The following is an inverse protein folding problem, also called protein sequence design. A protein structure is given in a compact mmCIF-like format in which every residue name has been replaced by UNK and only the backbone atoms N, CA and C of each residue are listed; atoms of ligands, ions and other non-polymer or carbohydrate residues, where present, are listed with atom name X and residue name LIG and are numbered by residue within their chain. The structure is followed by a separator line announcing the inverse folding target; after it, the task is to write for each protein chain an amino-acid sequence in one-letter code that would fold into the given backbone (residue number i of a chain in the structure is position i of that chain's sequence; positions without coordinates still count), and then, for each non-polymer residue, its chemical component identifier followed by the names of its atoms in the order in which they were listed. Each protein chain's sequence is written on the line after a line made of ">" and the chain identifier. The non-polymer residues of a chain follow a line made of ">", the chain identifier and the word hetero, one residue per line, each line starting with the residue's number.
data_IF_427094366006
#
_entry.id   IF_427094366006
#
_cell.length_a   1.000
_cell.length_b   1.000
_cell.length_c   1.000
_cell.angle_alpha   90.00
_cell.angle_beta   90.00
_cell.angle_gamma   90.00
#
_symmetry.space_group_name_H-M   'P 1'
#
loop_
_entity.id
_entity.type
_entity.pdbx_description
1 polymer ?
#
# COMPACT_ATOMS: atom_id res chain seq x y z
N UNK A 1 -7.30 -12.10 -12.58
CA UNK A 1 -6.53 -12.27 -11.22
C UNK A 1 -5.07 -13.23 -11.06
N UNK A 2 -5.25 -14.35 -12.02
CA UNK A 2 -4.03 -15.18 -12.23
C UNK A 2 -2.40 -14.34 -13.30
N UNK A 3 -3.26 -13.85 -14.18
CA UNK A 3 -2.21 -12.29 -14.96
C UNK A 3 -1.66 -11.33 -13.80
N UNK A 4 -2.52 -10.72 -12.90
CA UNK A 4 -1.51 -9.48 -12.58
C UNK A 4 -0.88 -10.28 -11.23
N UNK A 5 -0.81 -11.24 -10.48
CA UNK A 5 -0.11 -11.88 -9.90
C UNK A 5 1.37 -12.12 -10.50
N UNK A 6 1.08 -12.75 -12.05
CA UNK A 6 2.31 -12.42 -12.80
C UNK A 6 2.99 -11.98 -12.94
N UNK A 7 2.15 -10.88 -13.77
CA UNK A 7 3.29 -9.82 -13.82
C UNK A 7 4.02 -8.64 -12.64
N UNK A 8 3.37 -9.06 -11.26
CA UNK A 8 3.79 -8.26 -10.05
C UNK A 8 5.14 -9.09 -10.10
N UNK A 9 5.18 -10.21 -9.90
CA UNK A 9 6.28 -11.32 -9.82
C UNK A 9 7.26 -10.62 -10.47
N UNK A 10 7.66 -10.57 -11.61
CA UNK A 10 8.13 -10.44 -12.98
C UNK A 10 8.51 -8.80 -12.39
N UNK A 11 7.68 -8.08 -12.22
CA UNK A 11 8.36 -6.54 -11.33
C UNK A 11 8.49 -6.67 -10.23
N UNK A 12 8.58 -7.62 -9.59
CA UNK A 12 9.10 -7.26 -8.34
C UNK A 12 10.99 -8.10 -8.33
N UNK A 13 11.08 -9.01 -9.26
CA UNK A 13 12.00 -9.77 -9.72
C UNK A 13 13.14 -8.55 -10.54
N UNK A 14 12.42 -7.84 -11.63
CA UNK A 14 13.19 -6.83 -12.21
C UNK A 14 13.40 -5.83 -11.32
N UNK A 15 12.67 -4.92 -10.28
CA UNK A 15 12.84 -3.31 -9.69
C UNK A 15 13.68 -3.73 -8.61
N UNK A 16 13.97 -4.18 -8.08
CA UNK A 16 14.60 -4.59 -6.75
C UNK A 16 16.20 -5.21 -6.80
N UNK A 17 16.90 -4.81 -7.41
CA UNK A 17 18.48 -5.34 -7.45
C UNK A 17 19.18 -5.59 -6.07
N UNK A 18 18.43 -5.47 -5.00
CA UNK A 18 19.10 -5.18 -3.34
C UNK A 18 18.26 -5.63 -2.64
N UNK A 19 16.87 -6.39 -2.62
CA UNK A 19 16.34 -7.01 -1.73
C UNK A 19 16.92 -8.34 -1.46
N UNK A 20 16.74 -9.10 -0.11
CA UNK A 20 17.23 -10.36 0.42
C UNK A 20 16.19 -10.78 -0.01
N UNK A 21 16.74 -12.26 -0.79
CA UNK A 21 16.05 -13.49 -1.92
C UNK A 21 14.76 -13.86 -0.95
N UNK A 22 15.16 -13.93 0.69
CA UNK A 22 14.58 -14.62 1.42
C UNK A 22 13.21 -13.33 1.88
N UNK A 23 13.62 -12.16 2.24
CA UNK A 23 12.76 -10.69 2.00
C UNK A 23 11.44 -10.78 1.08
N UNK A 24 12.02 -10.53 -0.12
CA UNK A 24 11.30 -10.70 -1.68
C UNK A 24 10.28 -11.75 -1.48
N UNK A 25 10.66 -12.90 -1.16
CA UNK A 25 9.74 -14.33 -0.87
C UNK A 25 8.73 -14.31 0.01
N UNK A 26 8.89 -13.41 1.14
CA UNK A 26 7.81 -13.54 2.42
C UNK A 26 6.96 -12.19 1.83
N UNK A 27 7.65 -11.44 0.59
CA UNK A 27 6.72 -10.04 0.80
C UNK A 27 5.72 -11.07 -0.08
N UNK A 28 6.09 -11.77 -1.06
CA UNK A 28 5.31 -12.35 -2.11
C UNK A 28 4.05 -13.14 -1.75
N UNK A 29 4.70 -13.81 -1.05
CA UNK A 29 3.69 -14.83 -0.05
C UNK A 29 2.74 -13.60 0.80
N UNK A 30 2.97 -12.80 1.26
CA UNK A 30 1.86 -11.84 1.93
C UNK A 30 1.21 -11.28 0.67
N UNK A 31 1.39 -10.61 0.01
CA UNK A 31 0.89 -9.93 -1.27
C UNK A 31 -0.21 -11.16 -2.09
N UNK A 32 -0.16 -12.27 -2.05
CA UNK A 32 -0.91 -13.82 -2.68
C UNK A 32 -1.41 -13.97 -1.78
N UNK A 33 -1.50 -13.83 -0.29
CA UNK A 33 -2.56 -14.59 0.79
C UNK A 33 -3.54 -13.41 1.24
N UNK A 34 -2.81 -11.84 0.96
CA UNK A 34 -3.15 -10.35 0.98
C UNK A 34 -4.16 -10.84 -0.11
N UNK A 35 -3.91 -10.70 -1.26
CA UNK A 35 -4.94 -10.89 -2.17
C UNK A 35 -6.50 -12.18 -2.27
N UNK A 36 -5.65 -13.15 -1.71
CA UNK A 36 -6.84 -14.38 -1.42
C UNK A 36 -7.63 -13.96 -0.18
N UNK A 37 -7.32 -13.26 0.46
CA UNK A 37 -8.08 -12.76 1.55
C UNK A 37 -9.04 -11.72 1.20
N UNK A 38 -8.92 -11.09 0.29
CA UNK A 38 -9.66 -9.78 -0.32
C UNK A 38 -10.50 -10.91 -1.24
N UNK A 39 -10.36 -11.37 -1.97
CA UNK A 39 -11.17 -12.36 -2.99
C UNK A 39 -12.31 -13.07 -2.10
N UNK A 40 -11.81 -13.66 -0.56
CA UNK A 40 -12.54 -14.11 0.23
C UNK A 40 -13.98 -13.53 0.99
N UNK A 41 -13.05 -12.02 1.42
CA UNK A 41 -14.32 -11.23 1.63
C UNK A 41 -15.24 -10.88 0.33
N UNK A 42 -15.02 -10.18 -1.04
CA UNK A 42 -15.43 -10.46 -1.91
C UNK A 42 -16.79 -10.96 -2.87
N UNK A 43 -16.01 -12.52 -2.35
CA UNK A 43 -17.23 -13.59 -2.78
C UNK A 43 -18.25 -13.69 -1.39
N UNK A 44 -17.65 -13.19 -0.20
CA UNK A 44 -18.71 -13.65 0.87
C UNK A 44 -19.77 -12.51 1.06
N UNK A 45 -19.19 -11.39 0.73
CA UNK A 45 -20.46 -10.36 1.13
C UNK A 45 -21.30 -10.09 -0.56
N UNK A 46 -22.55 -10.36 -0.65
CA UNK A 46 -22.79 -10.43 -1.84
C UNK A 46 -23.08 -8.91 -2.61
N UNK A 47 -22.87 -8.93 -4.26
CA UNK A 47 -23.46 -7.87 -4.96
C UNK A 47 -24.36 -6.56 -4.22
N UNK A 48 -23.85 -6.00 -3.56
CA UNK A 48 -24.98 -4.86 -2.96
C UNK A 48 -24.61 -3.75 -4.11
N UNK A 49 -25.41 -3.57 -4.63
CA UNK A 49 -25.90 -2.18 -5.48
C UNK A 49 -25.91 -0.91 -5.02
N UNK A 50 -25.41 -0.01 -4.02
CA UNK A 50 -25.84 1.14 -3.41
C UNK A 50 -26.24 2.23 -4.56
N UNK A 51 -27.42 2.32 -5.55
CA UNK A 51 -27.67 3.44 -6.01
C UNK A 51 -27.24 4.92 -5.78
N UNK A 52 -26.55 5.44 -4.48
CA UNK A 52 -26.90 6.99 -4.04
C UNK A 52 -25.33 6.86 -4.10
N UNK A 53 -24.15 7.53 -5.55
CA UNK A 53 -23.25 7.65 -5.55
C UNK A 53 -22.46 8.34 -4.35
N UNK A 54 -23.71 9.27 -3.24
CA UNK A 54 -22.80 9.82 -2.08
C UNK A 54 -22.06 8.86 -1.09
N UNK A 55 -23.06 7.76 -0.98
CA UNK A 55 -22.97 6.86 0.24
C UNK A 55 -22.01 5.80 -0.57
N UNK A 56 -21.75 5.60 -1.67
CA UNK A 56 -20.53 5.32 -2.30
C UNK A 56 -19.24 5.50 -2.03
N UNK A 57 -19.46 6.78 -2.20
CA UNK A 57 -18.00 7.68 -2.18
C UNK A 57 -18.10 7.64 -0.91
N UNK A 58 -19.24 8.17 0.26
CA UNK A 58 -18.77 7.47 1.67
C UNK A 58 -17.69 6.62 2.77
N UNK A 59 -18.60 5.65 2.04
CA UNK A 59 -18.37 3.86 2.01
C UNK A 59 -16.27 3.75 1.34
N UNK A 60 -16.24 4.21 0.72
CA UNK A 60 -14.94 4.19 -0.28
C UNK A 60 -13.51 5.38 0.58
N UNK A 61 -14.41 6.45 1.23
CA UNK A 61 -13.48 7.18 1.89
C UNK A 61 -13.42 6.24 3.16
N UNK A 62 -14.43 5.69 4.02
CA UNK A 62 -14.48 4.83 5.28
C UNK A 62 -13.30 4.21 5.32
N UNK A 63 -13.29 3.25 3.79
CA UNK A 63 -12.82 2.24 3.66
C UNK A 63 -10.71 2.79 3.69
N UNK A 64 -10.78 3.59 2.79
CA UNK A 64 -9.48 4.25 2.86
C UNK A 64 -8.68 4.52 4.57
N UNK A 65 -9.67 5.10 5.45
CA UNK A 65 -9.52 5.52 6.41
C UNK A 65 -8.93 3.82 7.78
N UNK A 66 -9.69 2.80 7.44
CA UNK A 66 -9.59 1.78 7.72
C UNK A 66 -7.90 0.94 6.99
N UNK A 67 -7.80 1.03 5.73
CA UNK A 67 -6.59 0.68 5.13
C UNK A 67 -5.40 0.90 5.70
N UNK A 68 -5.91 2.81 6.29
CA UNK A 68 -4.55 3.65 6.85
C UNK A 68 -4.43 3.48 8.32
N UNK A 69 -5.33 3.03 8.94
CA UNK A 69 -5.17 2.39 10.30
C UNK A 69 -4.38 1.07 10.34
N UNK A 70 -4.60 0.44 9.51
CA UNK A 70 -4.08 -1.14 9.51
C UNK A 70 -2.51 -0.66 9.29
N UNK A 71 -2.58 0.05 7.80
CA UNK A 71 -0.99 -0.06 7.28
C UNK A 71 -0.04 0.99 8.77
N UNK A 72 -0.88 1.30 9.41
CA UNK A 72 0.07 2.11 10.68
C UNK A 72 0.29 1.32 11.57
N UNK A 73 -0.29 0.18 11.99
CA UNK A 73 0.22 -1.14 12.59
C UNK A 73 1.51 -1.70 11.72
N UNK A 74 1.50 -2.16 10.58
CA UNK A 74 1.86 -2.95 9.34
C UNK A 74 3.70 -2.24 9.51
N UNK A 75 3.28 -0.67 9.16
CA UNK A 75 5.41 0.03 9.34
C UNK A 75 5.84 -0.19 10.35
N UNK A 76 4.81 0.17 11.59
CA UNK A 76 5.27 0.62 13.09
C UNK A 76 5.92 -1.20 13.20
N UNK A 77 5.05 -2.37 12.59
CA UNK A 77 5.66 -3.95 13.24
C UNK A 77 7.15 -4.31 12.92
N UNK A 78 6.72 -3.87 11.28
CA UNK A 78 8.02 -3.87 10.12
C UNK A 78 8.38 -4.98 10.27
N UNK A 79 7.71 -6.12 10.24
CA UNK A 79 8.62 -7.83 10.08
C UNK A 79 8.30 -8.70 8.99
N UNK A 80 6.90 -8.36 7.93
CA UNK A 80 6.80 -8.47 6.71
C UNK A 80 5.67 -7.55 6.37
N UNK A 81 6.52 -6.83 5.41
CA UNK A 81 4.91 -5.77 4.31
C UNK A 81 4.76 -5.99 2.81
N UNK A 82 3.72 -5.48 2.67
CA UNK A 82 3.77 -5.81 1.24
C UNK A 82 4.71 -4.74 0.47
N UNK A 83 4.65 -5.21 -0.62
CA UNK A 83 6.24 -4.53 -1.03
C UNK A 83 6.35 -3.00 -1.59
N UNK A 84 5.01 -2.47 -1.55
CA UNK A 84 4.44 -1.20 -1.74
C UNK A 84 4.61 -0.25 -0.58
N UNK A 85 4.20 -0.74 0.44
CA UNK A 85 4.49 -0.63 1.91
C UNK A 85 5.83 -0.76 2.85
N UNK A 86 6.55 -1.34 1.97
CA UNK A 86 7.88 -1.65 2.45
C UNK A 86 8.49 -1.07 1.40
N UNK A 87 8.34 -0.05 0.28
CA UNK A 87 9.00 0.80 -0.18
C UNK A 87 8.23 2.07 0.55
N UNK A 88 7.74 2.51 0.97
CA UNK A 88 7.10 3.46 1.82
C UNK A 88 8.26 3.99 3.04
N UNK A 89 8.13 2.90 3.72
CA UNK A 89 8.58 2.07 4.79
C UNK A 89 10.54 2.64 4.45
N UNK A 90 11.24 2.34 3.59
CA UNK A 90 12.86 2.59 2.89
C UNK A 90 12.40 4.35 2.90
N UNK A 91 11.23 4.84 1.80
CA UNK A 91 11.37 6.22 1.97
C UNK A 91 11.15 7.00 3.03
N UNK A 92 10.26 6.38 4.12
CA UNK A 92 10.63 6.98 5.68
C UNK A 92 11.48 7.29 6.24
N UNK A 93 12.30 6.45 6.00
CA UNK A 93 13.64 6.21 7.12
C UNK A 93 14.87 6.14 6.31
N UNK A 94 15.59 6.28 5.28
CA UNK A 94 15.88 6.53 4.71
C UNK A 94 16.45 8.27 3.86
N UNK A 95 14.86 8.37 2.96
CA UNK A 95 14.81 9.48 2.12
C UNK A 95 14.31 10.82 2.70
N UNK A 96 13.27 10.49 3.83
CA UNK A 96 12.53 11.32 3.77
C UNK A 96 12.54 11.67 5.99
N UNK A 97 13.62 11.34 6.27
CA UNK A 97 13.68 11.15 7.60
C UNK A 97 12.88 10.92 8.92
N UNK A 98 11.70 10.13 8.42
CA UNK A 98 10.74 9.84 9.51
C UNK A 98 9.67 10.19 9.01
N UNK A 99 8.88 11.05 8.32
CA UNK A 99 7.80 11.94 7.28
C UNK A 99 7.45 10.79 6.51
N UNK A 100 6.29 10.49 7.44
CA UNK A 100 5.32 9.61 6.49
C UNK A 100 4.37 9.57 5.41
N UNK A 101 4.09 11.59 5.33
CA UNK A 101 3.20 12.09 4.64
C UNK A 101 3.72 11.74 3.39
N UNK A 102 5.16 12.36 3.37
CA UNK A 102 6.00 12.75 1.86
C UNK A 102 6.28 11.09 1.45
N UNK A 103 6.91 10.18 2.24
CA UNK A 103 6.87 8.98 1.71
C UNK A 103 5.86 8.37 1.18
N UNK A 104 4.86 8.54 1.83
CA UNK A 104 2.82 7.72 1.31
C UNK A 104 3.17 8.80 -0.26
N UNK A 105 3.11 9.73 -0.74
CA UNK A 105 2.74 10.38 -1.32
C UNK A 105 4.01 10.33 -2.42
N UNK A 106 5.45 9.60 -2.15
CA UNK A 106 6.30 9.61 -3.42
C UNK A 106 5.97 7.46 -3.43
N UNK A 107 5.90 7.08 -3.08
CA UNK A 107 5.40 5.66 -2.59
C UNK A 107 4.10 5.49 -3.61
N UNK A 108 3.50 5.81 -3.33
CA UNK A 108 1.79 5.68 -4.16
C UNK A 108 2.10 6.45 -5.76
N UNK A 109 2.97 7.22 -5.71
CA UNK A 109 3.08 8.07 -7.20
C UNK A 109 3.75 6.77 -8.07
N UNK A 110 4.53 5.92 -8.09
CA UNK A 110 5.04 5.32 -8.47
C UNK A 110 4.02 4.20 -9.25
N UNK A 111 3.12 3.56 -8.55
CA UNK A 111 1.98 2.64 -9.34
C UNK A 111 0.81 3.67 -9.60
N UNK A 112 0.52 4.72 -9.35
CA UNK A 112 0.30 6.05 -9.97
C UNK A 112 0.54 6.43 -11.43
N UNK A 113 2.03 6.67 -11.46
CA UNK A 113 2.62 7.28 -12.97
C UNK A 113 2.38 5.35 -13.89
N UNK A 114 3.04 4.50 -13.48
CA UNK A 114 2.18 3.43 -13.90
C UNK A 114 1.09 3.02 -14.50
N UNK A 115 0.03 3.44 -13.67
CA UNK A 115 -1.35 3.63 -14.64
C UNK A 115 -1.59 4.66 -15.33
N UNK A 116 -1.18 5.68 -15.09
CA UNK A 116 -0.87 6.65 -16.44
C UNK A 116 -0.81 6.65 -17.58
N UNK A 117 0.60 5.60 -17.48
CA UNK A 117 1.41 5.51 -18.71
C UNK A 117 0.58 3.90 -19.18
N UNK A 118 0.26 3.24 -18.63
CA UNK A 118 -0.92 2.28 -19.09
C UNK A 118 -2.13 2.87 -19.96
N UNK A 119 -2.60 3.61 -19.29
CA UNK A 119 -4.04 4.26 -19.92
C UNK A 119 -3.20 5.10 -21.25
N UNK A 120 -2.50 6.15 -21.19
CA UNK A 120 -1.61 6.55 -22.61
C UNK A 120 -1.31 5.42 -23.43
N UNK A 121 -1.49 4.42 -23.23
CA UNK A 121 -1.08 3.25 -24.05
C UNK A 121 -2.29 2.75 -24.61
N UNK A 122 -3.39 1.90 -23.65
CA UNK A 122 -4.63 1.33 -23.69
C UNK A 122 -5.95 2.11 -23.93
N UNK A 123 -5.55 3.67 -23.95
CA UNK A 123 -7.21 4.52 -23.56
C UNK A 123 -7.68 4.17 -23.03
N UNK A 124 -7.69 2.98 -21.63
CA UNK A 124 -8.46 3.06 -20.93
C UNK A 124 -8.31 3.18 -19.37
N UNK A 125 -8.54 4.39 -18.58
CA UNK A 125 -7.89 4.19 -17.58
C UNK A 125 -8.45 3.41 -16.47
N UNK A 126 -7.78 2.27 -15.93
CA UNK A 126 -8.16 1.25 -14.68
C UNK A 126 -7.74 1.66 -13.67
N UNK A 127 -8.07 1.73 -12.33
CA UNK A 127 -7.79 1.73 -11.19
C UNK A 127 -7.27 3.30 -10.73
N UNK A 128 -8.04 3.80 -11.29
CA UNK A 128 -7.83 5.60 -10.56
C UNK A 128 -9.17 6.02 -10.72
N UNK A 129 -9.25 5.97 -9.44
CA UNK A 129 -11.02 6.80 -8.94
C UNK A 129 -10.50 7.47 -8.31
N UNK A 130 -11.75 8.59 -7.82
CA UNK A 130 -11.58 9.30 -6.02
C UNK A 130 -11.12 8.51 -4.93
N UNK A 131 -11.39 7.65 -4.62
CA UNK A 131 -10.67 6.74 -3.91
C UNK A 131 -9.31 6.97 -3.98
N UNK A 132 -8.60 6.97 -5.12
CA UNK A 132 -7.02 6.89 -5.48
C UNK A 132 -6.76 8.37 -4.97
N UNK A 133 -7.55 9.10 -5.55
CA UNK A 133 -7.08 10.31 -5.16
C UNK A 133 -7.13 10.81 -3.39
N UNK A 134 -7.83 10.56 -2.75
CA UNK A 134 -8.13 10.28 -1.14
C UNK A 134 -7.30 10.07 -0.49
N UNK A 135 -6.61 9.10 -1.00
CA UNK A 135 -5.57 8.24 -0.94
C UNK A 135 -4.21 8.77 -0.75
N UNK A 136 -4.05 9.34 -1.86
CA UNK A 136 -2.44 9.96 -2.52
C UNK A 136 -2.71 11.37 -1.89
N UNK A 137 -3.26 11.77 -1.83
CA UNK A 137 -3.41 13.17 -0.88
C UNK A 137 -3.43 13.07 0.64
N UNK A 138 -4.18 12.12 1.27
CA UNK A 138 -4.88 11.80 2.51
C UNK A 138 -4.31 10.80 3.35
N UNK A 139 -4.17 9.53 2.59
CA UNK A 139 -3.33 8.49 3.59
C UNK A 139 -2.41 8.54 4.33
N UNK A 140 -1.57 9.95 4.33
CA UNK A 140 -0.04 9.98 5.03
C UNK A 140 -0.59 10.62 6.31
N UNK A 141 -1.95 11.36 6.23
CA UNK A 141 -2.11 12.33 7.25
C UNK A 141 -2.98 11.25 8.35
N UNK A 142 -3.87 10.38 7.72
CA UNK A 142 -4.65 9.27 8.61
C UNK A 142 -3.75 8.34 8.96
N UNK A 143 -2.51 7.65 8.25
CA UNK A 143 -1.01 6.95 9.04
C UNK A 143 -0.39 7.86 10.39
N UNK A 144 -0.52 9.22 10.35
CA UNK A 144 0.13 9.40 11.42
C UNK A 144 -0.91 10.10 12.39
N UNK A 145 -1.92 10.13 11.99
CA UNK A 145 -3.04 10.19 12.85
C UNK A 145 -3.22 8.53 13.81
N UNK A 146 -3.45 7.74 13.03
CA UNK A 146 -3.35 6.23 13.55
C UNK A 146 -2.50 6.16 14.17
N UNK A 147 -1.16 6.42 14.06
CA UNK A 147 0.15 6.29 14.88
C UNK A 147 0.15 6.85 16.19
N UNK A 148 -0.68 7.73 16.45
CA UNK A 148 -0.88 9.00 17.47
C UNK A 148 -1.84 8.00 19.11
N UNK A 149 -2.63 7.73 17.73
CA UNK A 149 -3.91 7.56 18.70
C UNK A 149 -4.45 5.64 18.65
N UNK A 150 -4.04 4.69 17.67
CA UNK A 150 -4.31 3.65 17.38
C UNK A 150 -2.90 2.94 18.28
N UNK A 151 -2.53 2.17 19.01
CA UNK A 151 -1.67 1.37 19.97
C UNK A 151 -0.60 2.31 20.16
N UNK A 152 -0.19 3.48 21.20
CA UNK A 152 0.35 4.25 21.13
C UNK A 152 1.50 3.21 21.75
N UNK A 153 1.64 2.61 21.98
CA UNK A 153 2.75 1.36 23.18
C UNK A 153 3.52 1.04 21.59
N UNK A 154 3.28 0.83 20.09
CA UNK A 154 3.79 0.12 19.27
C UNK A 154 4.96 0.67 19.21
N UNK A 155 6.10 0.71 19.39
CA UNK A 155 7.42 1.43 19.34
C UNK A 155 7.93 0.64 17.24
N UNK A 156 8.00 1.99 16.62
CA UNK A 156 8.75 1.17 15.45
C UNK A 156 9.98 0.16 15.90
N UNK A 157 9.53 -0.86 14.90
CA UNK A 157 10.53 -1.81 15.24
C UNK A 157 11.72 -2.19 13.58
N UNK A 158 12.31 -0.68 13.76
CA UNK A 158 12.77 -0.23 12.59
C UNK A 158 14.68 -0.88 13.15
N UNK A 159 15.38 -2.06 12.40
CA UNK A 159 16.83 -2.05 12.41
C UNK A 159 17.26 -1.37 11.40
N UNK A 160 17.26 0.03 11.87
CA UNK A 160 18.55 1.04 11.08
C UNK A 160 19.94 0.18 10.36
N UNK A 161 19.70 -0.43 9.43
CA UNK A 161 20.90 -0.53 9.32
C UNK A 161 21.97 0.15 9.12
N UNK A 162 22.60 0.99 10.26
CA UNK A 162 23.69 1.72 9.89
C UNK A 162 24.83 0.75 9.23
N UNK A 163 24.51 1.14 8.15
CA UNK A 163 26.32 0.86 8.04
C UNK A 163 27.39 1.51 8.73
N UNK A 164 27.96 0.85 9.54
CA UNK A 164 29.30 1.18 9.92
C UNK A 164 30.18 2.28 8.99
N UNK A 165 30.23 2.96 8.98
CA UNK A 165 31.60 3.95 8.48
C UNK A 165 32.72 3.90 9.81
#
# INVERSE_FOLDING_TARGET
>A
MTIVGVTALIINYFAYKQASLKRSFFNLLFLLSFSYLVDFWYYLIPDITIDAYLIRLLLNVFGIVFIAAGVSIYLRLNVVLHPVDELLQVFRLQVFRGNVVKAQVTSLSIPLIGSLIFWWLSGNLYAVNVATLVSFFFMGWFIVFFDKYLFPSIKLNAKITTTPN
#
